data_IF_574348023091
#
_entry.id   IF_574348023091
#
_cell.length_a   1.000
_cell.length_b   1.000
_cell.length_c   1.000
_cell.angle_alpha   90.00
_cell.angle_beta   90.00
_cell.angle_gamma   90.00
#
_symmetry.space_group_name_H-M   'P 1'
#
loop_
_entity.id
_entity.type
_entity.pdbx_description
1 polymer ?
#
# COMPACT_ATOMS: atom_id res chain seq x y z
N UNK A 1 -45.76 47.40 36.91
CA UNK A 1 -45.64 46.34 35.97
C UNK A 1 -45.45 46.73 34.79
N UNK A 2 -44.38 46.08 33.79
CA UNK A 2 -42.89 45.78 34.05
C UNK A 2 -41.64 46.91 34.15
N UNK A 3 -40.38 46.07 35.17
CA UNK A 3 -39.21 45.25 34.91
C UNK A 3 -38.87 45.10 33.58
N UNK A 4 -37.59 46.34 33.85
CA UNK A 4 -36.40 46.09 33.39
C UNK A 4 -35.00 45.03 33.85
N UNK A 5 -34.04 44.26 33.26
CA UNK A 5 -32.88 44.53 33.17
C UNK A 5 -32.38 42.64 33.04
N UNK A 6 -31.34 42.89 32.04
CA UNK A 6 -29.97 41.85 32.82
C UNK A 6 -30.25 40.40 31.15
N UNK A 7 -29.21 40.67 30.68
CA UNK A 7 -29.24 39.07 30.33
C UNK A 7 -27.86 39.39 28.51
N UNK A 8 -27.06 40.19 28.93
CA UNK A 8 -25.91 40.25 28.21
C UNK A 8 -24.24 39.51 28.66
N UNK A 9 -24.31 39.97 29.78
CA UNK A 9 -22.93 40.20 30.34
C UNK A 9 -23.11 38.82 31.13
N UNK A 10 -23.86 37.49 31.06
CA UNK A 10 -23.14 36.42 31.68
C UNK A 10 -22.60 35.43 30.46
N UNK A 11 -22.08 35.69 29.25
CA UNK A 11 -21.63 34.67 28.31
C UNK A 11 -20.12 34.58 28.20
N UNK A 12 -20.19 35.68 28.50
CA UNK A 12 -18.28 36.15 28.77
C UNK A 12 -17.54 35.35 29.64
N UNK A 13 -18.37 35.22 31.03
CA UNK A 13 -17.63 35.04 31.80
C UNK A 13 -17.23 33.46 32.34
N UNK A 14 -18.06 32.87 31.17
CA UNK A 14 -18.29 30.99 31.39
C UNK A 14 -16.67 31.18 30.78
N UNK A 15 -16.86 31.29 29.81
CA UNK A 15 -15.41 30.93 28.74
C UNK A 15 -14.16 30.62 29.02
N UNK A 16 -13.72 31.88 30.14
CA UNK A 16 -13.10 32.10 30.61
C UNK A 16 -12.04 31.30 31.80
N UNK A 17 -13.19 31.23 32.56
CA UNK A 17 -13.17 29.83 33.78
C UNK A 17 -12.76 28.76 33.60
N UNK A 18 -12.41 27.87 32.25
CA UNK A 18 -12.20 26.65 32.09
C UNK A 18 -10.99 26.68 31.51
N UNK A 19 -10.80 27.69 30.65
CA UNK A 19 -9.43 27.86 29.70
C UNK A 19 -8.16 27.66 30.71
N UNK A 20 -7.96 28.48 31.79
CA UNK A 20 -6.53 28.34 32.53
C UNK A 20 -6.41 26.78 33.60
N UNK A 21 -7.28 26.47 33.79
CA UNK A 21 -7.22 25.00 33.92
C UNK A 21 -6.75 23.68 33.00
N UNK A 22 -7.46 24.04 31.79
CA UNK A 22 -7.15 23.48 30.88
C UNK A 22 -5.57 23.60 29.92
N UNK A 23 -5.18 25.23 30.46
CA UNK A 23 -3.71 25.39 29.30
C UNK A 23 -2.81 24.53 31.00
N UNK A 24 -2.84 24.88 31.95
CA UNK A 24 -2.10 24.14 32.81
C UNK A 24 -2.10 22.66 33.11
N UNK A 25 -3.16 21.63 32.82
CA UNK A 25 -2.90 20.83 32.61
C UNK A 25 -2.60 20.13 31.20
N UNK A 26 -2.77 20.68 30.05
CA UNK A 26 -1.77 20.56 29.15
C UNK A 26 -0.30 20.83 29.09
N UNK A 27 0.17 22.25 29.98
CA UNK A 27 1.54 21.76 30.03
C UNK A 27 2.07 20.52 31.07
N UNK A 28 1.16 20.11 32.46
CA UNK A 28 1.62 19.08 32.42
C UNK A 28 2.01 18.04 31.75
N UNK A 29 0.65 17.64 30.87
CA UNK A 29 0.88 16.47 29.84
C UNK A 29 1.89 16.56 29.26
N UNK A 30 2.02 18.05 28.45
CA UNK A 30 2.94 18.03 27.52
C UNK A 30 4.56 17.30 28.63
N UNK A 31 4.67 18.06 29.64
CA UNK A 31 6.22 17.73 30.78
C UNK A 31 6.31 16.30 30.37
N UNK A 32 5.12 15.45 31.03
CA UNK A 32 4.99 14.19 31.00
C UNK A 32 5.28 13.30 29.60
N UNK A 33 4.55 13.49 28.82
CA UNK A 33 4.56 13.23 27.36
C UNK A 33 6.44 13.19 26.67
N UNK A 34 6.90 14.50 27.34
CA UNK A 34 8.06 15.17 26.74
C UNK A 34 9.12 13.78 27.69
N UNK A 35 9.10 13.43 28.26
CA UNK A 35 10.25 12.43 29.07
C UNK A 35 9.82 10.92 28.78
N UNK A 36 8.73 10.90 28.24
CA UNK A 36 7.97 9.36 27.94
C UNK A 36 8.55 9.38 26.47
N UNK A 37 7.87 9.96 25.61
CA UNK A 37 8.48 9.61 24.52
C UNK A 37 9.36 10.37 23.74
N UNK A 38 10.52 11.14 24.85
CA UNK A 38 11.93 11.41 24.48
C UNK A 38 11.40 12.65 23.59
N UNK A 39 12.46 13.83 23.74
CA UNK A 39 12.77 15.14 23.20
C UNK A 39 12.41 15.17 21.84
N UNK A 40 13.04 14.02 21.10
CA UNK A 40 12.72 14.46 19.43
C UNK A 40 11.51 13.90 19.18
N UNK A 41 10.80 13.31 19.70
CA UNK A 41 9.20 12.61 19.40
C UNK A 41 8.39 13.90 19.77
N UNK A 42 8.76 14.06 20.87
CA UNK A 42 7.92 14.76 21.48
C UNK A 42 7.59 16.68 20.44
N UNK A 43 8.92 17.07 20.30
CA UNK A 43 9.14 18.41 19.49
C UNK A 43 8.86 18.81 18.33
N UNK A 44 8.46 17.12 17.63
CA UNK A 44 8.40 17.24 16.54
C UNK A 44 6.86 16.57 16.15
N UNK A 45 6.25 16.42 16.89
CA UNK A 45 4.91 15.71 16.73
C UNK A 45 3.73 16.43 17.75
N UNK A 46 4.17 16.72 19.13
CA UNK A 46 3.42 17.13 20.05
C UNK A 46 3.80 18.47 19.93
N UNK A 47 4.30 19.19 20.27
CA UNK A 47 5.12 20.30 20.72
C UNK A 47 4.13 21.10 19.25
N UNK A 48 3.68 21.15 18.33
CA UNK A 48 3.07 21.76 17.39
C UNK A 48 1.57 21.79 18.22
N UNK A 49 1.09 21.35 18.72
CA UNK A 49 -0.41 21.02 19.09
C UNK A 49 -1.11 21.86 20.03
N UNK A 50 -1.75 22.93 19.70
CA UNK A 50 -2.50 23.74 20.54
C UNK A 50 -4.02 22.84 20.93
N UNK A 51 -4.27 23.74 22.15
CA UNK A 51 -5.93 23.16 23.19
C UNK A 51 -6.92 23.81 22.06
N UNK A 52 -7.98 22.90 21.47
CA UNK A 52 -8.97 23.36 21.32
C UNK A 52 -10.01 23.39 22.04
N UNK A 53 -11.75 23.30 21.39
CA UNK A 53 -12.81 23.90 22.31
C UNK A 53 -13.22 22.58 23.17
N UNK A 54 -13.28 22.71 24.45
CA UNK A 54 -13.73 21.29 25.06
C UNK A 54 -15.45 21.71 24.96
N UNK A 55 -16.48 20.68 24.42
CA UNK A 55 -17.56 20.46 24.61
C UNK A 55 -17.95 19.69 26.11
N UNK A 56 -18.90 20.90 26.66
CA UNK A 56 -19.24 20.68 28.07
C UNK A 56 -20.14 19.38 27.83
N UNK A 57 -21.42 19.59 26.89
CA UNK A 57 -22.17 18.55 26.67
C UNK A 57 -21.40 16.96 26.36
N UNK A 58 -20.16 17.12 25.90
CA UNK A 58 -19.81 15.42 25.67
C UNK A 58 -18.41 15.04 26.54
N UNK A 59 -17.78 16.48 27.03
CA UNK A 59 -16.77 16.42 27.57
C UNK A 59 -15.62 16.21 26.56
N UNK A 60 -15.77 16.32 24.97
CA UNK A 60 -14.61 15.80 23.97
C UNK A 60 -14.15 17.42 24.03
N UNK A 61 -12.57 16.91 24.45
CA UNK A 61 -11.59 17.95 24.31
C UNK A 61 -11.00 17.99 22.88
N UNK A 62 -11.27 18.80 21.99
CA UNK A 62 -10.22 18.98 20.62
C UNK A 62 -8.61 19.38 20.65
N UNK A 63 -8.31 18.67 19.88
CA UNK A 63 -6.77 19.07 20.03
C UNK A 63 -6.16 19.88 18.34
N UNK A 64 -5.82 20.61 18.62
CA UNK A 64 -5.64 21.48 17.05
C UNK A 64 -3.98 21.16 16.40
N UNK A 65 -4.11 20.39 15.29
CA UNK A 65 -2.67 20.45 14.70
C UNK A 65 -2.90 21.14 13.39
N UNK A 66 -1.08 21.51 13.12
CA UNK A 66 -1.18 22.20 12.16
C UNK A 66 -1.77 21.61 10.48
N UNK A 67 -1.86 20.66 10.77
CA UNK A 67 -2.61 19.80 9.66
C UNK A 67 -2.74 18.87 9.73
N UNK A 68 -3.92 18.43 8.76
CA UNK A 68 -5.06 16.86 8.73
C UNK A 68 -4.28 15.55 8.90
N UNK A 69 -2.93 16.03 8.34
CA UNK A 69 -2.00 14.60 8.10
C UNK A 69 -1.13 14.56 9.85
N UNK A 70 -0.94 15.42 10.12
CA UNK A 70 -0.14 15.79 11.82
C UNK A 70 -1.43 14.93 12.35
N UNK A 71 -2.75 15.55 12.41
CA UNK A 71 -3.82 15.24 13.03
C UNK A 71 -4.24 13.86 12.52
N UNK A 72 -4.07 13.37 11.71
CA UNK A 72 -4.43 11.94 11.69
C UNK A 72 -3.28 10.82 12.35
N UNK A 73 -2.19 11.79 12.41
CA UNK A 73 -0.80 10.39 12.30
C UNK A 73 -0.72 10.78 14.04
N UNK A 74 -0.89 11.69 14.58
CA UNK A 74 -1.28 11.72 16.31
C UNK A 74 -2.37 11.61 16.86
N UNK A 75 -3.16 10.96 16.05
CA UNK A 75 -4.27 10.07 16.14
C UNK A 75 -4.39 8.86 16.44
N UNK A 76 -3.84 8.41 15.59
CA UNK A 76 -3.45 7.24 15.14
C UNK A 76 -2.16 6.56 16.21
N UNK A 77 -0.96 7.14 16.44
CA UNK A 77 -0.05 6.84 16.96
C UNK A 77 0.15 7.27 18.76
N UNK A 78 -0.23 8.49 18.53
CA UNK A 78 -0.64 9.03 20.18
C UNK A 78 -1.52 8.91 20.69
N UNK A 79 -2.99 8.70 19.90
CA UNK A 79 -4.86 9.17 20.36
C UNK A 79 -4.90 8.21 21.91
N UNK A 80 -4.60 7.35 21.74
CA UNK A 80 -4.79 6.26 23.10
C UNK A 80 -4.02 7.28 24.02
N UNK A 81 -2.77 7.19 23.76
CA UNK A 81 -1.71 8.08 25.36
C UNK A 81 -2.01 9.47 25.77
N UNK A 82 -2.70 9.99 24.95
CA UNK A 82 -3.41 11.26 24.86
C UNK A 82 -4.42 11.95 25.64
N UNK A 83 -5.69 11.00 25.42
CA UNK A 83 -6.70 10.56 25.89
C UNK A 83 -6.44 10.03 27.28
N UNK A 84 -5.43 9.02 27.42
CA UNK A 84 -5.43 8.46 28.73
C UNK A 84 -4.52 9.43 29.64
N UNK A 85 -3.66 10.28 29.04
CA UNK A 85 -2.86 11.03 30.09
C UNK A 85 -4.03 13.04 30.31
N UNK A 86 -5.17 12.57 29.41
CA UNK A 86 -5.90 13.55 29.98
C UNK A 86 -7.01 13.16 30.70
N UNK A 87 -7.37 12.00 30.58
CA UNK A 87 -8.16 11.35 31.42
C UNK A 87 -7.72 11.36 32.84
N UNK A 88 -6.23 11.32 33.28
CA UNK A 88 -5.78 11.05 34.09
C UNK A 88 -5.51 12.57 35.09
N UNK A 89 -5.37 13.30 34.51
CA UNK A 89 -4.65 14.86 34.51
C UNK A 89 -6.17 15.95 34.60
N UNK A 90 -6.96 16.20 33.68
CA UNK A 90 -8.18 16.52 34.21
C UNK A 90 -9.85 15.51 34.08
N UNK A 91 -10.46 14.95 34.61
CA UNK A 91 -11.24 13.56 34.52
C UNK A 91 -12.75 14.38 33.65
N UNK A 92 -12.57 16.03 33.89
CA UNK A 92 -13.68 16.65 33.22
C UNK A 92 -13.47 16.15 31.49
N UNK A 93 -12.25 15.94 31.20
CA UNK A 93 -11.70 15.93 29.41
C UNK A 93 -11.89 13.62 29.47
N UNK A 94 -13.07 13.59 29.39
CA UNK A 94 -13.87 12.17 29.12
C UNK A 94 -13.06 11.52 27.15
N UNK A 95 -13.49 12.29 26.74
CA UNK A 95 -12.50 12.04 25.39
C UNK A 95 -11.97 12.83 24.71
N UNK A 96 -10.81 12.50 23.63
CA UNK A 96 -10.29 13.35 22.89
C UNK A 96 -10.43 13.76 21.03
N UNK A 97 -10.45 14.78 20.37
CA UNK A 97 -10.83 14.61 18.96
C UNK A 97 -9.54 15.10 18.62
N UNK A 98 -8.61 15.03 17.45
CA UNK A 98 -7.49 15.15 17.37
C UNK A 98 -7.93 15.91 15.77
N UNK A 99 -7.79 17.30 15.60
CA UNK A 99 -8.47 17.81 14.64
C UNK A 99 -7.41 19.25 13.52
N UNK A 100 -7.28 19.26 12.66
CA UNK A 100 -6.39 20.05 11.53
C UNK A 100 -7.07 21.33 12.26
N UNK A 101 -6.12 22.58 11.80
CA UNK A 101 -6.18 24.17 12.41
C UNK A 101 -7.13 24.11 10.73
N UNK A 102 -8.48 25.17 11.25
CA UNK A 102 -9.13 25.71 9.93
C UNK A 102 -8.74 25.48 8.35
N UNK A 103 -6.99 26.80 8.72
CA UNK A 103 -6.39 26.95 7.56
C UNK A 103 -5.24 26.06 7.25
N UNK A 104 -5.31 24.75 7.68
CA UNK A 104 -4.28 23.58 7.93
C UNK A 104 -3.95 23.90 6.17
N UNK A 105 -2.64 23.67 5.74
CA UNK A 105 -2.30 23.43 4.36
C UNK A 105 -2.92 21.71 4.11
N UNK A 106 -4.10 21.47 3.46
CA UNK A 106 -4.63 20.02 3.06
C UNK A 106 -3.39 19.39 2.82
N UNK A 107 -2.79 18.19 2.87
CA UNK A 107 -1.84 17.98 1.81
C UNK A 107 -2.18 17.32 0.99
N UNK A 108 -2.41 17.98 -0.55
CA UNK A 108 -2.68 17.63 -1.48
C UNK A 108 -1.47 16.13 -1.85
N UNK A 109 -2.26 15.68 -2.13
CA UNK A 109 -0.62 14.34 -2.41
C UNK A 109 0.45 15.12 -3.12
N UNK A 110 1.23 15.02 -2.96
CA UNK A 110 2.56 16.01 -2.97
C UNK A 110 3.02 15.56 -4.94
N UNK A 111 1.99 15.09 -5.30
CA UNK A 111 2.05 15.08 -6.83
C UNK A 111 1.55 16.10 -7.71
N UNK A 112 0.34 17.01 -6.89
CA UNK A 112 0.62 18.31 -7.44
C UNK A 112 1.84 19.39 -7.41
N UNK A 113 2.56 18.04 -8.47
CA UNK A 113 3.67 19.49 -9.22
C UNK A 113 3.25 20.58 -9.36
N UNK A 114 3.80 21.38 -8.33
CA UNK A 114 4.03 22.90 -8.86
C UNK A 114 3.21 22.98 -10.50
N UNK A 115 2.51 23.93 -10.03
CA UNK A 115 1.42 24.77 -11.61
C UNK A 115 2.75 25.31 -12.58
N UNK A 116 3.32 24.89 -13.24
CA UNK A 116 4.24 25.09 -14.20
C UNK A 116 3.04 25.82 -14.70
N UNK A 117 3.04 27.43 -14.35
CA UNK A 117 2.50 28.37 -15.01
C UNK A 117 1.90 28.21 -16.46
N UNK A 118 0.62 28.65 -16.83
CA UNK A 118 -0.32 27.76 -17.79
C UNK A 118 0.59 28.08 -19.05
N UNK A 119 1.20 27.48 -19.50
CA UNK A 119 1.58 27.16 -20.69
C UNK A 119 0.09 26.93 -21.72
N UNK A 120 -0.38 28.04 -22.21
CA UNK A 120 -1.44 28.42 -23.05
C UNK A 120 -2.16 26.84 -23.10
N UNK A 121 -3.09 26.90 -22.63
CA UNK A 121 -4.28 25.60 -22.85
C UNK A 121 -4.60 25.74 -24.49
N UNK A 122 -4.08 24.74 -25.04
CA UNK A 122 -4.22 24.57 -25.74
C UNK A 122 -5.68 23.73 -25.98
N UNK A 123 -6.93 24.06 -26.22
CA UNK A 123 -7.99 23.49 -26.28
C UNK A 123 -7.69 22.12 -25.93
N UNK A 124 -8.26 21.25 -24.72
CA UNK A 124 -7.93 19.94 -24.79
C UNK A 124 -9.08 19.17 -25.71
N UNK A 125 -8.57 18.49 -26.95
CA UNK A 125 -9.76 17.65 -27.37
C UNK A 125 -10.51 16.77 -26.64
N UNK A 126 -11.75 17.47 -26.33
CA UNK A 126 -13.18 16.61 -25.43
C UNK A 126 -12.82 14.94 -26.07
N UNK A 127 -12.64 14.89 -27.30
CA UNK A 127 -12.86 13.10 -27.45
C UNK A 127 -11.48 12.36 -26.60
N UNK A 128 -10.52 13.02 -26.26
CA UNK A 128 -9.36 12.28 -25.73
C UNK A 128 -9.81 11.78 -24.06
N UNK A 129 -9.99 9.95 -24.04
CA UNK A 129 -10.19 9.54 -22.45
C UNK A 129 -8.99 10.71 -21.13
N UNK A 130 -9.38 10.96 -19.93
CA UNK A 130 -8.86 11.78 -19.64
C UNK A 130 -7.55 10.50 -18.78
N UNK A 131 -6.81 10.60 -19.32
CA UNK A 131 -5.05 10.21 -18.83
C UNK A 131 -4.46 11.35 -17.64
N UNK A 132 -4.74 10.16 -16.50
CA UNK A 132 -3.36 11.20 -15.66
C UNK A 132 -2.26 11.48 -16.32
N UNK A 133 -1.81 12.83 -16.41
CA UNK A 133 -0.68 13.33 -16.78
C UNK A 133 0.39 12.80 -16.03
N UNK A 134 0.46 11.93 -14.95
CA UNK A 134 1.64 11.95 -14.08
C UNK A 134 2.06 10.08 -14.93
N UNK A 135 1.25 9.67 -15.38
CA UNK A 135 1.48 8.24 -16.25
C UNK A 135 1.72 8.10 -17.22
N UNK A 136 3.38 8.48 -17.77
CA UNK A 136 3.92 8.43 -18.73
C UNK A 136 4.95 7.72 -19.20
N UNK A 137 5.38 7.25 -20.29
CA UNK A 137 6.63 6.50 -20.19
C UNK A 137 8.16 6.73 -19.87
N UNK A 138 8.13 8.26 -19.97
CA UNK A 138 9.45 8.72 -19.49
C UNK A 138 9.52 8.81 -17.70
N UNK A 139 8.26 8.80 -17.21
CA UNK A 139 8.46 8.94 -15.88
C UNK A 139 8.12 7.22 -15.24
N UNK A 140 8.38 6.38 -16.10
CA UNK A 140 8.27 4.92 -15.88
C UNK A 140 9.63 4.27 -15.77
N UNK A 141 9.79 3.85 -14.76
CA UNK A 141 10.91 3.34 -14.21
C UNK A 141 11.40 1.70 -14.69
N UNK A 142 12.08 1.27 -16.00
CA UNK A 142 12.42 0.43 -16.57
C UNK A 142 13.33 -0.67 -15.60
N UNK A 143 13.18 -1.43 -15.28
CA UNK A 143 14.66 -2.72 -15.45
C UNK A 143 13.58 -4.24 -15.28
N UNK A 144 14.89 -4.96 -15.22
CA UNK A 144 14.42 -6.57 -15.32
C UNK A 144 13.03 -7.00 -14.82
N UNK A 145 12.68 -6.63 -13.82
CA UNK A 145 11.35 -6.82 -13.22
C UNK A 145 10.50 -6.27 -13.98
N UNK A 146 10.26 -5.28 -15.22
CA UNK A 146 9.45 -4.86 -16.01
C UNK A 146 9.66 -4.70 -17.36
N UNK A 147 10.95 -5.10 -18.12
CA UNK A 147 11.12 -4.33 -19.11
C UNK A 147 10.63 -5.24 -20.53
N UNK A 148 9.88 -6.24 -20.27
CA UNK A 148 8.98 -7.04 -21.52
C UNK A 148 7.75 -6.47 -21.65
N UNK A 149 6.92 -6.45 -20.37
CA UNK A 149 5.91 -5.64 -20.03
C UNK A 149 5.88 -3.49 -20.92
N UNK A 150 7.16 -3.03 -20.64
CA UNK A 150 7.93 -1.63 -20.94
C UNK A 150 7.69 -1.81 -21.88
N UNK A 151 8.23 -2.33 -23.01
CA UNK A 151 9.17 -2.75 -23.91
C UNK A 151 7.62 -2.73 -25.02
N UNK A 152 7.11 -3.94 -24.71
CA UNK A 152 6.09 -4.32 -25.34
C UNK A 152 4.93 -3.43 -25.80
N UNK A 153 4.32 -2.34 -24.58
CA UNK A 153 3.90 -1.29 -24.00
C UNK A 153 4.46 -0.03 -25.42
N UNK A 154 5.58 0.15 -25.12
CA UNK A 154 6.44 0.99 -26.00
C UNK A 154 5.73 0.72 -27.25
N UNK A 155 6.14 -0.29 -27.76
CA UNK A 155 6.08 -1.10 -29.29
C UNK A 155 4.37 -0.41 -29.66
N UNK A 156 3.98 -1.25 -28.61
CA UNK A 156 2.29 -1.20 -29.51
C UNK A 156 1.71 0.24 -29.45
N UNK A 157 2.17 1.34 -28.50
CA UNK A 157 1.79 2.70 -28.44
C UNK A 157 2.61 3.51 -29.84
N UNK A 158 3.48 3.12 -30.42
CA UNK A 158 4.60 4.01 -31.60
C UNK A 158 4.23 3.57 -32.82
N UNK A 159 4.26 1.89 -33.11
CA UNK A 159 4.81 1.29 -34.12
C UNK A 159 3.15 1.29 -35.24
N UNK A 160 3.55 1.28 -36.52
CA UNK A 160 2.28 1.55 -37.49
C UNK A 160 1.48 0.45 -37.36
N UNK A 161 2.54 -0.42 -37.63
CA UNK A 161 1.71 -2.23 -37.64
C UNK A 161 2.48 -3.27 -36.41
N UNK A 162 1.45 -3.43 -35.63
CA UNK A 162 1.85 -4.28 -34.36
C UNK A 162 1.38 -5.14 -35.14
N UNK A 163 3.14 -6.30 -34.63
CA UNK A 163 3.13 -7.74 -34.95
C UNK A 163 2.02 -8.80 -33.91
N UNK A 164 1.75 -8.29 -32.86
CA UNK A 164 0.80 -8.48 -31.71
C UNK A 164 0.05 -7.96 -31.16
N UNK A 165 -1.59 -8.54 -31.53
CA UNK A 165 -2.91 -8.00 -30.68
C UNK A 165 -3.69 -8.88 -30.41
N UNK A 166 -4.29 -9.13 -28.79
CA UNK A 166 -4.33 -8.12 -27.94
C UNK A 166 -2.30 -7.82 -27.45
N UNK A 167 -2.36 -7.10 -26.50
CA UNK A 167 -1.24 -7.13 -25.52
C UNK A 167 -2.12 -7.08 -23.79
N UNK A 168 -1.55 -8.05 -23.72
CA UNK A 168 -1.84 -8.46 -22.47
C UNK A 168 -1.23 -8.32 -21.03
N UNK A 169 -1.43 -7.27 -20.17
CA UNK A 169 -0.71 -6.76 -19.26
C UNK A 169 -0.63 -7.42 -17.95
N UNK A 170 0.04 -8.19 -17.32
CA UNK A 170 -0.46 -8.97 -15.62
C UNK A 170 0.39 -8.69 -14.73
N UNK A 171 0.35 -8.36 -13.31
CA UNK A 171 0.72 -8.64 -12.05
C UNK A 171 0.35 -8.14 -11.16
N UNK A 172 0.80 -8.14 -9.69
CA UNK A 172 0.54 -7.93 -8.59
C UNK A 172 -0.37 -6.37 -8.50
N UNK A 173 -1.31 -6.41 -7.42
CA UNK A 173 -1.29 -5.26 -7.63
C UNK A 173 -0.28 -3.85 -6.82
N UNK A 174 -0.26 -2.55 -7.62
CA UNK A 174 0.52 -1.97 -7.02
C UNK A 174 2.33 -1.97 -8.08
N UNK A 175 1.84 -2.79 -9.22
CA UNK A 175 3.29 -3.12 -10.07
C UNK A 175 3.80 -1.89 -11.17
N UNK A 176 2.20 -1.02 -11.45
CA UNK A 176 2.45 -0.41 -12.69
C UNK A 176 1.65 -0.77 -14.09
N UNK A 177 0.89 -1.35 -13.77
CA UNK A 177 -0.09 -1.88 -14.80
C UNK A 177 -0.86 -0.17 -15.37
N UNK A 178 -1.41 -0.06 -14.56
CA UNK A 178 -2.13 1.10 -14.79
C UNK A 178 -1.51 2.37 -15.26
N UNK A 179 -0.12 2.62 -14.62
CA UNK A 179 0.63 3.24 -15.65
C UNK A 179 1.12 3.15 -16.50
N UNK A 180 1.42 1.59 -17.47
CA UNK A 180 1.24 1.59 -18.65
C UNK A 180 0.52 1.65 -19.40
N UNK A 181 -0.57 1.45 -18.88
CA UNK A 181 -1.98 1.78 -19.92
C UNK A 181 -2.62 3.37 -20.15
N UNK A 182 -1.86 4.01 -18.96
CA UNK A 182 -1.74 5.21 -19.50
C UNK A 182 -1.45 5.98 -20.66
N UNK A 183 0.07 5.31 -19.94
CA UNK A 183 1.32 5.82 -21.30
C UNK A 183 1.25 5.67 -22.66
N UNK A 184 0.88 4.36 -22.86
CA UNK A 184 -0.16 3.83 -24.08
C UNK A 184 -0.95 4.57 -24.49
N UNK A 185 -1.77 5.00 -23.76
CA UNK A 185 -2.65 6.12 -24.47
C UNK A 185 -1.96 7.49 -24.67
N UNK A 186 -1.37 8.10 -24.22
CA UNK A 186 -0.89 9.35 -23.90
C UNK A 186 0.09 9.30 -25.52
N UNK A 187 1.06 8.35 -25.40
CA UNK A 187 1.99 8.10 -26.81
C UNK A 187 1.13 7.84 -28.16
N UNK A 188 0.09 6.96 -28.00
CA UNK A 188 -0.51 6.48 -29.05
C UNK A 188 -1.55 7.76 -29.73
N UNK A 189 -2.33 8.43 -28.84
CA UNK A 189 -2.63 9.57 -29.48
C UNK A 189 -1.61 10.65 -29.78
N UNK A 190 -0.93 10.97 -28.98
CA UNK A 190 0.54 12.00 -29.39
C UNK A 190 0.79 11.64 -31.08
N UNK A 191 1.21 9.96 -31.62
CA UNK A 191 1.50 9.87 -32.48
C UNK A 191 0.92 9.72 -33.59
N UNK A 192 -0.90 9.59 -33.55
CA UNK A 192 -1.70 9.01 -34.60
C UNK A 192 -2.70 9.93 -33.87
N UNK A 193 -2.30 11.14 -34.33
CA UNK A 193 -3.88 12.43 -33.79
C UNK A 193 -4.83 11.83 -34.60
N UNK A 194 -5.64 11.77 -34.40
CA UNK A 194 -7.30 11.74 -35.10
C UNK A 194 -7.81 10.68 -34.99
N UNK A 195 -6.87 9.34 -34.61
CA UNK A 195 -7.57 7.92 -33.89
C UNK A 195 -8.48 7.96 -32.58
N UNK A 196 -9.59 7.19 -32.55
CA UNK A 196 -10.10 7.20 -31.47
C UNK A 196 -9.81 6.58 -30.23
N UNK A 197 -9.66 7.14 -29.02
CA UNK A 197 -8.96 5.91 -27.95
C UNK A 197 -10.20 5.88 -26.99
N UNK A 198 -10.45 4.66 -26.69
CA UNK A 198 -11.13 4.62 -25.26
C UNK A 198 -10.77 3.99 -24.21
N UNK A 199 -10.62 4.14 -23.23
CA UNK A 199 -10.49 3.70 -22.35
C UNK A 199 -11.06 3.21 -20.85
N UNK A 200 -11.17 2.28 -20.38
CA UNK A 200 -11.94 1.83 -18.68
C UNK A 200 -11.77 0.82 -18.07
N UNK A 201 -11.79 0.87 -16.86
CA UNK A 201 -11.53 -0.36 -16.52
C UNK A 201 -12.92 -1.34 -16.45
N UNK A 202 -12.86 -2.47 -16.08
CA UNK A 202 -13.85 -3.47 -16.31
C UNK A 202 -14.96 -3.58 -15.72
N UNK A 203 -14.45 -2.98 -14.78
CA UNK A 203 -15.79 -2.61 -14.16
C UNK A 203 -16.72 -1.85 -14.45
N UNK A 204 -15.86 -0.53 -14.69
CA UNK A 204 -16.84 0.90 -15.43
C UNK A 204 -17.43 -0.05 -16.84
N UNK A 205 -16.28 -0.61 -17.54
CA UNK A 205 -17.74 -1.82 -18.66
C UNK A 205 -19.06 -1.89 -18.33
N UNK A 206 -18.38 -2.74 -17.26
CA UNK A 206 -19.72 -3.98 -16.44
C UNK A 206 -21.01 -2.55 -16.33
N UNK A 207 -20.32 -1.41 -15.06
CA UNK A 207 -21.51 -0.85 -14.74
C UNK A 207 -22.45 -0.03 -15.97
N UNK A 208 -21.67 0.27 -16.99
CA UNK A 208 -21.94 0.94 -18.24
C UNK A 208 -22.88 0.22 -19.11
N UNK A 209 -22.55 -0.89 -19.74
CA UNK A 209 -23.55 -2.49 -20.16
C UNK A 209 -24.73 -2.45 -19.81
N UNK A 210 -24.72 -2.60 -18.65
CA UNK A 210 -25.61 -2.73 -17.58
C UNK A 210 -26.63 -1.53 -17.80
N UNK A 211 -26.54 0.03 -17.48
CA UNK A 211 -27.22 0.78 -17.72
C UNK A 211 -27.28 0.52 -19.22
N UNK A 212 -26.79 0.36 -20.49
CA UNK A 212 -27.29 0.61 -21.22
C UNK A 212 -28.62 -0.80 -21.68
N UNK A 213 -28.58 -1.88 -21.02
CA UNK A 213 -29.37 -2.62 -21.31
C UNK A 213 -30.88 -1.83 -20.63
N UNK A 214 -31.11 -1.23 -19.27
CA UNK A 214 -31.64 -0.62 -18.33
C UNK A 214 -32.46 0.24 -18.83
N UNK A 215 -31.66 1.13 -19.98
CA UNK A 215 -31.69 2.56 -20.89
C UNK A 215 -32.58 1.75 -22.60
N UNK A 216 -32.13 0.52 -23.20
CA UNK A 216 -32.79 0.01 -23.84
C UNK A 216 -31.82 0.74 -25.24
N UNK A 217 -30.01 1.18 -24.58
CA UNK A 217 -29.34 2.12 -25.19
C UNK A 217 -27.95 0.82 -25.81
N UNK A 218 -28.14 -0.48 -25.83
CA UNK A 218 -27.38 -1.42 -26.08
C UNK A 218 -26.15 -1.04 -27.54
N UNK A 219 -27.01 -0.58 -28.07
CA UNK A 219 -26.68 -0.53 -29.38
C UNK A 219 -25.46 0.82 -29.55
N UNK A 220 -25.54 2.02 -28.76
CA UNK A 220 -24.68 3.21 -28.72
C UNK A 220 -23.82 2.70 -27.98
N UNK A 221 -23.67 1.97 -26.77
CA UNK A 221 -22.81 1.40 -26.19
C UNK A 221 -21.71 0.31 -26.76
N UNK A 222 -22.19 -0.04 -27.66
CA UNK A 222 -21.83 -1.32 -28.74
C UNK A 222 -20.77 -0.23 -29.90
N UNK A 223 -21.65 0.50 -30.16
CA UNK A 223 -21.35 1.57 -31.46
C UNK A 223 -19.91 2.29 -30.84
N UNK A 224 -20.04 3.08 -29.92
CA UNK A 224 -19.06 3.65 -29.11
C UNK A 224 -17.32 3.07 -28.79
N UNK A 225 -17.55 1.96 -28.34
CA UNK A 225 -16.18 1.00 -27.88
C UNK A 225 -16.00 0.21 -29.12
N UNK A 226 -16.37 0.24 -30.08
CA UNK A 226 -16.30 -1.19 -31.47
C UNK A 226 -15.75 0.30 -32.57
N UNK A 227 -15.71 1.61 -32.37
CA UNK A 227 -15.69 2.56 -33.01
C UNK A 227 -13.78 3.18 -32.59
N UNK A 228 -13.73 2.72 -31.44
CA UNK A 228 -12.09 2.80 -30.83
C UNK A 228 -11.10 2.18 -31.81
N UNK A 229 -10.16 3.05 -32.09
CA UNK A 229 -8.86 2.32 -33.11
C UNK A 229 -7.40 1.98 -31.82
N UNK A 230 -7.64 2.49 -30.22
CA UNK A 230 -7.33 1.67 -29.34
C UNK A 230 -8.07 1.59 -28.30
N UNK A 231 -8.28 0.51 -27.49
CA UNK A 231 -9.54 0.23 -26.95
C UNK A 231 -8.25 -0.32 -25.39
N UNK A 232 -8.54 0.46 -24.64
CA UNK A 232 -7.89 0.05 -22.88
C UNK A 232 -8.31 -0.33 -21.95
N UNK A 233 -8.36 -1.65 -21.82
CA UNK A 233 -9.16 -2.36 -20.64
C UNK A 233 -8.92 -2.65 -19.19
N UNK A 234 -8.56 -1.99 -18.11
CA UNK A 234 -8.30 -2.24 -16.76
C UNK A 234 -9.08 -3.25 -16.16
N UNK A 235 -7.82 -3.81 -15.18
CA UNK A 235 -8.62 -4.91 -14.31
C UNK A 235 -9.22 -5.93 -14.41
N UNK A 236 -9.06 -6.41 -16.07
CA UNK A 236 -10.20 -7.74 -16.69
C UNK A 236 -10.82 -8.43 -15.47
N UNK A 237 -9.83 -8.78 -14.18
CA UNK A 237 -10.48 -9.57 -13.56
C UNK A 237 -12.10 -9.19 -12.37
N UNK A 238 -12.54 -8.35 -12.62
CA UNK A 238 -13.64 -7.52 -12.00
C UNK A 238 -14.57 -8.45 -13.03
N UNK A 239 -14.58 -8.89 -14.34
CA UNK A 239 -16.09 -9.22 -14.94
C UNK A 239 -16.37 -10.73 -14.81
N UNK A 240 -15.17 -11.39 -13.65
CA UNK A 240 -15.77 -12.86 -13.50
C UNK A 240 -16.90 -13.33 -12.84
N UNK A 241 -17.45 -14.39 -13.04
CA UNK A 241 -18.07 -14.59 -13.03
C UNK A 241 -19.74 -13.94 -13.62
N UNK A 242 -19.13 -12.70 -14.65
CA UNK A 242 -20.86 -12.07 -14.64
C UNK A 242 -21.04 -12.20 -16.47
N UNK A 243 -21.48 -13.18 -16.64
CA UNK A 243 -21.53 -14.30 -17.95
C UNK A 243 -22.25 -13.54 -18.84
N UNK A 244 -23.38 -12.22 -18.63
CA UNK A 244 -23.85 -11.76 -19.53
C UNK A 244 -22.73 -10.19 -20.03
N UNK A 245 -22.20 -10.00 -19.31
CA UNK A 245 -20.71 -9.21 -19.11
C UNK A 245 -20.09 -9.41 -19.63
N UNK A 246 -19.33 -11.12 -19.68
CA UNK A 246 -18.02 -11.93 -20.73
C UNK A 246 -18.44 -11.72 -21.63
N UNK A 247 -19.72 -12.11 -22.32
CA UNK A 247 -20.33 -12.16 -23.79
C UNK A 247 -20.63 -10.84 -24.55
N UNK A 248 -20.60 -9.78 -23.90
CA UNK A 248 -20.59 -9.06 -24.65
C UNK A 248 -19.14 -8.21 -24.87
N UNK A 249 -18.60 -8.34 -23.78
CA UNK A 249 -16.63 -8.49 -24.13
C UNK A 249 -16.07 -8.98 -24.78
N UNK A 250 -16.54 -10.40 -24.90
CA UNK A 250 -15.70 -11.05 -26.17
C UNK A 250 -16.51 -10.54 -27.47
N UNK A 251 -17.64 -10.30 -27.54
CA UNK A 251 -18.01 -9.97 -29.00
C UNK A 251 -16.86 -8.66 -29.15
N UNK A 252 -16.95 -7.71 -28.22
CA UNK A 252 -16.50 -6.09 -28.55
C UNK A 252 -14.56 -6.45 -28.90
N UNK A 253 -13.79 -7.69 -27.90
CA UNK A 253 -12.81 -7.89 -28.32
C UNK A 253 -13.01 -8.48 -29.88
N UNK A 254 -13.45 -9.13 -30.07
CA UNK A 254 -13.62 -10.03 -31.60
C UNK A 254 -13.34 -9.15 -32.68
N UNK A 255 -14.43 -7.71 -32.56
CA UNK A 255 -14.76 -6.62 -33.40
C UNK A 255 -12.84 -6.00 -33.96
N UNK A 256 -12.40 -5.67 -32.41
CA UNK A 256 -11.62 -4.99 -32.36
C UNK A 256 -10.15 -5.45 -33.24
N UNK A 257 -9.91 -6.77 -32.72
CA UNK A 257 -9.51 -7.35 -33.18
C UNK A 257 -9.08 -7.72 -34.78
N UNK A 258 -10.54 -8.18 -34.95
CA UNK A 258 -11.00 -8.55 -36.36
C UNK A 258 -10.96 -7.28 -37.41
N UNK A 259 -11.05 -6.39 -36.86
CA UNK A 259 -10.58 -4.55 -37.59
C UNK A 259 -9.30 -4.49 -37.74
N UNK A 260 -8.28 -5.12 -36.66
CA UNK A 260 -6.92 -5.05 -36.85
C UNK A 260 -6.25 -3.54 -36.09
N UNK A 261 -7.50 -3.46 -35.13
CA UNK A 261 -7.87 -2.42 -33.97
C UNK A 261 -6.85 -2.63 -32.79
N UNK A 262 -6.14 -1.57 -32.50
CA UNK A 262 -5.57 -2.16 -30.92
C UNK A 262 -6.34 -2.70 -29.68
N UNK A 263 -5.82 -3.64 -28.87
CA UNK A 263 -6.68 -3.74 -27.93
C UNK A 263 -5.30 -4.32 -27.03
N UNK A 264 -5.93 -3.37 -25.72
CA UNK A 264 -4.21 -3.61 -24.60
C UNK A 264 -6.01 -3.87 -23.35
N UNK A 265 -4.96 -5.25 -22.15
CA UNK A 265 -5.92 -5.60 -21.79
C UNK A 265 -4.98 -5.70 -20.21
N UNK A 266 -5.20 -5.13 -19.28
CA UNK A 266 -4.79 -5.49 -17.58
C UNK A 266 -5.54 -6.83 -17.14
N UNK A 267 -4.41 -7.15 -16.31
CA UNK A 267 -4.63 -7.97 -14.82
C UNK A 267 -3.76 -8.46 -13.81
N UNK A 268 -4.51 -8.49 -12.60
CA UNK A 268 -3.65 -8.80 -11.89
C UNK A 268 -2.89 -10.12 -11.71
N UNK A 269 -3.30 -11.25 -12.58
CA UNK A 269 -2.78 -12.46 -12.78
C UNK A 269 -2.99 -12.62 -14.59
N UNK A 270 -2.68 -13.80 -14.51
CA UNK A 270 -2.21 -14.23 -16.31
C UNK A 270 -3.40 -14.69 -16.47
N UNK A 271 -3.50 -14.80 -17.79
CA UNK A 271 -5.20 -15.39 -18.32
C UNK A 271 -5.33 -17.39 -17.83
N UNK A 272 -4.43 -17.91 -17.88
CA UNK A 272 -4.50 -19.41 -17.38
C UNK A 272 -5.20 -19.09 -15.85
N UNK A 273 -4.63 -18.45 -14.79
CA UNK A 273 -4.66 -18.08 -13.34
C UNK A 273 -6.12 -17.46 -13.24
N UNK A 274 -6.89 -16.99 -14.47
CA UNK A 274 -7.99 -16.02 -14.23
C UNK A 274 -9.73 -17.47 -13.86
N UNK A 275 -9.41 -17.29 -12.71
CA UNK A 275 -10.51 -18.12 -12.14
C UNK A 275 -12.39 -17.23 -12.65
N UNK A 276 -13.20 -17.60 -13.36
CA UNK A 276 -14.89 -18.10 -13.31
C UNK A 276 -14.38 -16.57 -14.54
N UNK A 277 -13.46 -16.43 -15.60
CA UNK A 277 -13.66 -16.03 -17.11
C UNK A 277 -13.57 -16.98 -18.28
N UNK A 278 -14.59 -17.04 -18.97
CA UNK A 278 -15.21 -18.33 -19.89
C UNK A 278 -13.59 -18.59 -20.85
N UNK A 279 -13.82 -19.58 -21.00
CA UNK A 279 -12.55 -20.25 -21.70
C UNK A 279 -12.29 -19.37 -23.42
N UNK A 280 -12.91 -19.15 -23.85
CA UNK A 280 -12.97 -18.77 -24.96
C UNK A 280 -12.78 -17.49 -25.30
N UNK A 281 -12.44 -16.78 -23.58
CA UNK A 281 -12.01 -15.24 -23.64
C UNK A 281 -10.59 -15.64 -23.06
N UNK A 282 -10.39 -16.50 -21.97
CA UNK A 282 -8.77 -16.90 -22.03
C UNK A 282 -8.42 -17.32 -23.04
N UNK A 283 -8.54 -17.88 -24.13
CA UNK A 283 -8.18 -18.21 -25.38
C UNK A 283 -7.54 -16.98 -26.41
N UNK A 284 -8.56 -15.89 -26.45
CA UNK A 284 -8.24 -14.84 -26.78
C UNK A 284 -7.20 -14.09 -26.62
N UNK A 285 -6.99 -14.09 -24.86
CA UNK A 285 -6.20 -13.18 -24.50
C UNK A 285 -4.73 -13.90 -24.53
N UNK A 286 -4.66 -15.29 -24.80
CA UNK A 286 -3.39 -15.68 -24.62
C UNK A 286 -2.73 -15.72 -26.14
N UNK A 287 -3.60 -15.56 -26.82
CA UNK A 287 -3.11 -15.76 -28.47
C UNK A 287 -2.26 -14.28 -28.58
N UNK A 288 -2.84 -13.62 -27.97
CA UNK A 288 -1.77 -12.05 -28.42
C UNK A 288 -0.32 -12.19 -27.83
N UNK A 289 0.45 -10.90 -27.31
CA UNK A 289 1.30 -10.70 -26.37
C UNK A 289 1.10 -10.61 -25.22
N UNK A 290 1.60 -11.75 -24.18
CA UNK A 290 1.27 -11.79 -22.54
C UNK A 290 2.52 -10.89 -22.10
N UNK A 291 3.04 -9.93 -21.28
CA UNK A 291 3.45 -9.51 -20.66
C UNK A 291 3.64 -9.60 -19.22
N UNK A 292 4.19 -9.62 -18.35
CA UNK A 292 3.80 -9.82 -17.04
C UNK A 292 5.24 -8.81 -16.40
N UNK A 293 4.72 -8.25 -15.35
CA UNK A 293 4.83 -7.19 -14.52
C UNK A 293 5.28 -8.00 -12.94
N UNK A 294 6.53 -8.30 -12.76
CA UNK A 294 7.41 -9.01 -11.52
C UNK A 294 7.42 -7.65 -10.39
N UNK A 295 7.21 -8.39 -9.37
CA UNK A 295 8.08 -7.82 -8.22
C UNK A 295 8.96 -7.39 -8.47
N UNK A 296 9.39 -5.18 -8.35
CA UNK A 296 10.33 -4.81 -7.91
C UNK A 296 11.99 -5.34 -7.35
N UNK A 297 12.76 -5.79 -7.61
CA UNK A 297 13.84 -6.02 -7.39
C UNK A 297 14.90 -4.61 -6.43
N UNK A 298 15.62 -5.18 -5.57
CA UNK A 298 16.38 -4.07 -5.30
C UNK A 298 16.87 -2.74 -6.13
N UNK A 299 17.56 -3.10 -7.26
CA UNK A 299 17.65 -2.26 -8.19
C UNK A 299 16.60 -0.94 -8.52
N UNK A 300 15.38 -2.05 -9.21
CA UNK A 300 14.33 -1.10 -9.74
C UNK A 300 13.43 -0.82 -8.38
N UNK A 301 13.38 -0.91 -7.16
CA UNK A 301 13.27 -0.32 -6.38
C UNK A 301 13.81 1.30 -5.75
N UNK A 302 15.64 0.85 -5.80
CA UNK A 302 16.27 2.17 -5.53
C UNK A 302 15.98 3.08 -6.47
N UNK A 303 15.96 3.17 -8.15
CA UNK A 303 15.70 3.60 -9.11
C UNK A 303 14.61 4.23 -9.33
N UNK A 304 13.78 3.80 -8.69
CA UNK A 304 12.31 4.19 -8.82
C UNK A 304 12.38 5.56 -7.46
N UNK A 305 12.97 4.93 -6.25
CA UNK A 305 13.26 6.35 -5.21
C UNK A 305 13.97 7.22 -5.81
N UNK A 306 14.63 7.14 -6.18
CA UNK A 306 15.84 8.25 -6.60
C UNK A 306 14.85 9.37 -8.16
N UNK A 307 14.51 8.38 -8.98
CA UNK A 307 13.66 9.04 -10.03
C UNK A 307 12.44 9.79 -9.36
N UNK A 308 11.65 9.40 -8.42
CA UNK A 308 10.87 9.97 -7.47
C UNK A 308 11.53 11.18 -7.00
N UNK A 309 12.43 10.94 -6.32
CA UNK A 309 12.99 12.35 -5.84
C UNK A 309 13.28 13.37 -6.18
N UNK A 310 13.87 12.86 -7.12
CA UNK A 310 14.59 14.33 -8.87
C UNK A 310 13.20 15.28 -9.12
N UNK A 311 11.71 14.83 -8.45
CA UNK A 311 10.94 15.34 -8.68
C UNK A 311 10.45 16.30 -7.65
N UNK A 312 11.26 16.49 -6.51
CA UNK A 312 11.35 16.89 -5.29
C UNK A 312 12.37 17.31 -4.89
N UNK A 313 12.57 18.39 -5.34
CA UNK A 313 13.89 19.38 -5.19
C UNK A 313 14.24 20.13 -3.65
N UNK A 314 12.65 20.13 -2.91
CA UNK A 314 12.74 20.11 -1.54
C UNK A 314 13.45 19.11 -0.87
N UNK A 315 13.15 18.44 -1.15
CA UNK A 315 13.56 16.49 -0.40
C UNK A 315 14.87 16.79 0.00
N UNK A 316 15.56 16.51 0.96
CA UNK A 316 17.27 15.88 0.41
C UNK A 316 16.93 14.26 1.26
N UNK A 317 17.37 13.55 0.45
CA UNK A 317 16.99 12.33 1.35
C UNK A 317 18.75 11.69 1.09
N UNK A 318 19.19 11.49 2.13
CA UNK A 318 20.60 10.83 2.23
C UNK A 318 20.45 9.29 1.47
N UNK A 319 21.64 8.96 0.81
CA UNK A 319 22.03 7.26 -0.24
C UNK A 319 21.49 6.81 1.17
N UNK A 320 21.92 6.23 2.38
CA UNK A 320 21.77 5.17 3.64
C UNK A 320 20.37 5.18 3.45
N UNK A 321 19.13 6.21 3.15
CA UNK A 321 17.86 6.14 4.02
C UNK A 321 17.40 5.89 2.73
N UNK A 322 18.13 6.06 1.08
CA UNK A 322 17.32 5.35 -0.05
C UNK A 322 17.36 3.82 -0.07
N UNK A 323 18.98 3.18 0.10
CA UNK A 323 19.42 2.25 0.26
C UNK A 323 18.28 1.26 1.49
N UNK A 324 17.95 2.46 2.70
CA UNK A 324 16.90 0.92 3.45
C UNK A 324 15.90 1.29 3.42
N UNK A 325 15.56 2.24 2.38
CA UNK A 325 13.55 1.97 1.74
C UNK A 325 13.34 0.82 0.85
N UNK A 326 14.31 0.90 -0.01
CA UNK A 326 14.79 0.13 -0.93
C UNK A 326 14.92 -1.42 -0.78
N UNK A 327 15.36 -1.77 0.82
CA UNK A 327 15.75 -3.19 1.14
C UNK A 327 14.41 -3.49 1.94
N UNK A 328 14.15 -2.43 2.93
CA UNK A 328 12.75 -2.34 3.85
C UNK A 328 11.18 -2.51 2.87
N UNK A 329 10.56 -1.67 2.41
CA UNK A 329 9.79 -1.54 1.80
C UNK A 329 9.25 -2.30 0.66
N UNK A 330 9.05 -3.90 0.56
CA UNK A 330 9.30 -5.05 -0.55
C UNK A 330 8.00 -4.78 -1.25
N UNK A 331 7.01 -4.92 -0.35
CA UNK A 331 5.66 -5.42 -1.10
C UNK A 331 5.17 -4.40 -2.53
N UNK A 332 4.79 -3.31 -2.96
CA UNK A 332 4.80 -3.21 -4.06
C UNK A 332 5.26 -1.52 -4.28
N UNK A 333 5.14 -1.39 -5.77
CA UNK A 333 6.10 0.02 -6.08
C UNK A 333 4.81 1.32 -5.24
N UNK A 334 3.75 0.81 -5.21
CA UNK A 334 2.56 1.88 -4.50
C UNK A 334 2.57 2.11 -3.18
N UNK A 335 3.36 1.17 -2.61
CA UNK A 335 3.39 1.14 -1.03
C UNK A 335 4.84 1.72 -0.76
N UNK A 336 5.81 1.37 -1.74
CA UNK A 336 6.89 2.48 -1.89
C UNK A 336 6.92 3.91 -1.98
N UNK A 337 6.32 4.10 -3.26
CA UNK A 337 5.58 5.53 -3.26
C UNK A 337 4.75 6.31 -2.43
N UNK A 338 3.85 5.48 -1.81
CA UNK A 338 3.52 6.02 -0.09
C UNK A 338 4.17 6.43 0.61
N UNK A 339 5.04 5.49 0.67
CA UNK A 339 6.05 5.63 1.82
C UNK A 339 7.28 6.84 1.61
N UNK A 340 7.54 7.02 0.36
CA UNK A 340 8.19 8.32 0.17
C UNK A 340 7.20 9.57 0.19
N UNK A 341 5.93 9.64 0.04
CA UNK A 341 5.65 10.40 -0.11
C UNK A 341 5.40 10.74 1.50
N UNK A 342 5.04 10.38 2.08
CA UNK A 342 5.10 10.52 3.24
C UNK A 342 6.10 10.73 4.29
N UNK A 343 7.54 10.43 3.95
CA UNK A 343 8.69 11.21 4.50
C UNK A 343 8.73 12.18 3.95
N UNK A 344 8.68 12.34 3.12
CA UNK A 344 8.90 14.05 1.96
C UNK A 344 8.13 15.10 3.05
N UNK A 345 6.55 14.39 3.15
CA UNK A 345 5.68 15.52 4.05
C UNK A 345 6.38 15.64 4.98
N UNK A 346 6.15 14.82 5.41
CA UNK A 346 6.66 15.14 7.30
C UNK A 346 8.06 16.07 7.17
N UNK A 347 8.96 15.76 6.63
CA UNK A 347 10.14 16.76 6.39
C UNK A 347 10.00 18.08 6.17
N UNK A 348 9.43 18.24 5.42
CA UNK A 348 8.65 19.78 4.89
C UNK A 348 7.74 20.17 6.08
N UNK A 349 6.87 19.56 6.22
CA UNK A 349 6.45 20.31 7.89
C UNK A 349 7.22 20.54 8.98
N UNK A 350 7.84 19.64 9.39
CA UNK A 350 8.46 19.67 10.41
C UNK A 350 9.44 20.19 10.62
N UNK A 351 10.16 20.40 9.45
CA UNK A 351 11.91 21.06 9.42
C UNK A 351 12.95 20.17 9.52
N UNK A 352 12.46 18.92 9.61
CA UNK A 352 13.65 18.10 10.44
C UNK A 352 14.39 16.94 9.30
N UNK A 353 15.34 17.03 9.48
CA UNK A 353 16.25 15.94 8.61
C UNK A 353 15.81 14.77 8.60
N UNK A 354 16.22 13.97 6.85
CA UNK A 354 15.73 12.89 6.85
C UNK A 354 16.88 11.74 7.32
N UNK A 355 16.77 11.68 8.37
CA UNK A 355 17.70 9.94 8.84
C UNK A 355 17.23 8.55 8.78
N UNK A 356 17.99 7.58 9.24
CA UNK A 356 16.88 6.32 9.20
C UNK A 356 16.38 6.41 10.70
N UNK A 357 16.49 7.46 11.85
CA UNK A 357 15.73 7.36 13.07
C UNK A 357 14.39 8.46 12.33
N UNK A 358 14.47 9.12 11.96
CA UNK A 358 13.03 9.80 11.55
C UNK A 358 12.06 9.02 10.63
N UNK A 359 13.04 8.00 9.53
CA UNK A 359 12.12 7.10 8.55
C UNK A 359 11.68 6.14 8.97
N UNK A 360 12.19 5.33 10.39
CA UNK A 360 11.49 4.41 11.35
C UNK A 360 10.82 4.67 11.90
N UNK A 361 10.34 5.76 12.96
CA UNK A 361 9.50 6.93 13.25
C UNK A 361 8.39 6.77 12.20
N UNK A 362 8.52 7.35 11.12
CA UNK A 362 7.74 7.87 10.38
C UNK A 362 6.75 6.83 9.73
N UNK A 363 7.96 5.95 9.43
CA UNK A 363 6.71 4.54 8.38
C UNK A 363 6.99 3.42 9.59
N UNK A 364 6.76 3.46 11.26
CA UNK A 364 6.35 2.25 11.75
C UNK A 364 5.43 1.50 11.71
N UNK A 365 4.51 1.92 11.69
CA UNK A 365 3.08 0.74 10.45
C UNK A 365 3.65 0.02 9.61
N UNK A 366 4.40 0.38 8.43
CA UNK A 366 4.53 0.64 7.10
C UNK A 366 5.85 -0.47 7.29
N UNK A 367 6.87 -0.33 8.01
CA UNK A 367 7.92 -1.20 8.29
C UNK A 367 7.71 -2.41 9.10
N UNK A 368 6.62 -2.39 10.06
CA UNK A 368 5.72 -3.55 10.22
C UNK A 368 5.24 -4.30 9.77
N UNK A 369 4.68 -3.62 8.64
CA UNK A 369 3.55 -4.63 7.68
C UNK A 369 4.78 -4.91 6.92
N UNK A 370 6.11 -4.65 6.58
CA UNK A 370 6.82 -5.37 5.66
C UNK A 370 7.73 -6.36 6.44
N UNK A 371 7.87 -6.22 7.44
CA UNK A 371 8.80 -7.11 8.35
C UNK A 371 8.50 -8.06 7.55
N UNK A 372 9.29 -8.93 7.02
CA UNK A 372 9.98 -10.59 6.22
C UNK A 372 9.14 -11.27 7.48
N UNK A 373 7.33 -11.49 7.45
CA UNK A 373 6.61 -12.73 8.09
C UNK A 373 7.23 -14.47 7.91
N UNK A 374 8.21 -15.13 8.79
CA UNK A 374 8.98 -16.30 8.89
C UNK A 374 7.94 -16.57 8.50
N UNK A 375 7.72 -18.28 7.77
CA UNK A 375 6.83 -18.89 8.14
C UNK A 375 7.03 -19.95 8.08
N UNK A 376 5.94 -21.24 8.57
CA UNK A 376 6.26 -22.70 9.54
C UNK A 376 6.64 -22.99 8.60
N UNK A 377 6.31 -23.01 7.14
CA UNK A 377 6.93 -23.29 6.04
C UNK A 377 8.33 -23.52 5.75
N UNK A 378 8.84 -22.20 5.52
CA UNK A 378 10.34 -21.84 5.35
C UNK A 378 10.58 -22.11 6.90
N UNK A 379 10.63 -22.16 7.72
CA UNK A 379 11.17 -23.08 8.92
C UNK A 379 11.72 -24.51 8.70
N UNK A 380 10.93 -25.17 8.35
CA UNK A 380 10.32 -26.36 8.00
C UNK A 380 11.34 -26.71 7.04
N UNK A 381 11.51 -26.23 6.18
CA UNK A 381 12.44 -26.56 4.55
C UNK A 381 13.54 -25.69 5.26
N UNK A 382 14.05 -24.79 5.67
CA UNK A 382 15.48 -24.53 6.06
C UNK A 382 16.12 -25.55 7.13
N UNK A 383 15.41 -26.02 8.34
CA UNK A 383 15.60 -26.59 9.06
C UNK A 383 16.12 -28.09 8.57
N UNK A 384 14.77 -28.41 7.73
CA UNK A 384 15.27 -29.86 6.82
C UNK A 384 16.65 -29.98 6.36
N UNK A 385 16.88 -29.06 5.28
CA UNK A 385 18.18 -28.94 4.83
C UNK A 385 19.45 -28.77 5.36
N UNK A 386 19.33 -28.42 6.43
CA UNK A 386 20.40 -27.95 7.67
C UNK A 386 21.31 -29.47 8.43
N UNK A 387 19.47 -29.85 8.67
CA UNK A 387 20.12 -31.77 8.97
C UNK A 387 19.59 -32.75 8.09
N UNK A 388 19.70 -32.34 6.80
CA UNK A 388 19.55 -33.10 5.63
C UNK A 388 18.40 -34.13 5.81
N UNK A 389 17.55 -33.88 6.18
CA UNK A 389 16.03 -34.81 6.22
C UNK A 389 15.68 -34.07 5.15
N UNK A 390 14.48 -35.23 4.89
CA UNK A 390 13.54 -34.75 3.94
C UNK A 390 12.45 -34.12 4.50
N UNK A 391 11.37 -32.74 3.87
CA UNK A 391 10.60 -32.04 4.49
C UNK A 391 9.76 -32.56 5.43
N UNK A 392 8.73 -33.49 4.38
CA UNK A 392 7.94 -34.74 4.55
C UNK A 392 8.06 -35.16 5.99
N UNK A 393 9.28 -35.43 6.41
CA UNK A 393 9.81 -36.14 8.00
C UNK A 393 9.48 -35.34 9.03
N UNK A 394 9.28 -33.78 8.59
CA UNK A 394 8.65 -32.59 9.73
C UNK A 394 7.18 -32.97 9.90
N UNK A 395 6.60 -33.75 9.45
CA UNK A 395 5.08 -34.05 9.68
C UNK A 395 4.73 -35.43 10.03
N UNK A 396 5.76 -36.32 9.83
CA UNK A 396 5.75 -38.04 9.64
C UNK A 396 5.85 -38.53 11.26
N UNK A 397 5.08 -39.47 11.58
CA UNK A 397 5.12 -39.79 13.05
C UNK A 397 6.15 -40.72 13.13
N UNK A 398 7.38 -40.53 12.26
CA UNK A 398 8.57 -41.44 12.80
C UNK A 398 9.46 -40.58 14.71
N UNK A 399 9.70 -41.47 15.07
CA UNK A 399 10.28 -40.97 16.63
C UNK A 399 11.73 -40.91 16.80
N UNK A 400 12.54 -41.50 15.77
CA UNK A 400 14.05 -42.03 16.09
C UNK A 400 14.70 -40.02 15.75
N UNK A 401 15.59 -40.27 16.75
CA UNK A 401 16.07 -39.15 17.48
C UNK A 401 17.02 -38.12 16.12
N UNK A 402 16.72 -38.72 14.94
CA UNK A 402 17.60 -38.20 13.68
C UNK A 402 16.48 -37.02 12.98
N UNK A 403 15.24 -37.36 13.39
CA UNK A 403 14.27 -37.16 13.27
C UNK A 403 13.38 -36.13 14.00
N UNK A 404 13.21 -36.53 15.00
CA UNK A 404 12.28 -35.71 16.30
C UNK A 404 13.60 -34.87 16.35
N UNK A 405 14.66 -34.69 16.88
CA UNK A 405 15.58 -33.48 16.44
C UNK A 405 15.27 -32.32 15.76
N UNK A 406 15.65 -32.75 14.56
CA UNK A 406 15.26 -31.50 13.69
C UNK A 406 14.09 -30.93 13.80
N UNK A 407 12.78 -31.86 14.05
CA UNK A 407 11.52 -31.54 14.28
C UNK A 407 10.81 -30.32 15.52
N UNK A 408 11.86 -30.61 16.42
CA UNK A 408 11.79 -29.98 17.95
C UNK A 408 12.39 -28.60 17.78
N UNK A 409 13.59 -28.93 16.83
CA UNK A 409 14.16 -27.33 16.67
C UNK A 409 13.67 -26.74 15.55
N UNK A 410 12.55 -27.23 14.41
CA UNK A 410 11.87 -26.02 14.15
C UNK A 410 10.26 -25.98 14.56
N UNK A 411 9.69 -26.45 16.00
CA UNK A 411 8.81 -25.97 16.67
C UNK A 411 9.47 -25.25 17.35
N UNK A 412 11.09 -25.00 18.03
CA UNK A 412 10.96 -23.92 18.65
C UNK A 412 11.59 -22.89 17.76
N UNK A 413 11.87 -22.73 16.97
CA UNK A 413 11.81 -21.74 15.76
C UNK A 413 10.86 -21.24 15.27
N UNK A 414 9.68 -22.13 15.37
CA UNK A 414 8.61 -21.49 14.85
C UNK A 414 7.50 -20.94 16.48
N UNK A 415 8.11 -21.19 17.14
CA UNK A 415 7.76 -20.69 18.23
C UNK A 415 8.06 -19.44 18.62
N UNK A 416 9.59 -19.02 18.48
CA UNK A 416 10.00 -17.71 18.42
C UNK A 416 10.05 -16.73 17.16
N UNK A 417 10.07 -16.98 15.85
CA UNK A 417 10.32 -16.45 14.62
C UNK A 417 8.41 -16.49 14.34
N UNK A 418 7.29 -16.62 14.91
CA UNK A 418 6.41 -16.65 13.65
C UNK A 418 4.93 -15.94 15.66
N UNK A 419 4.64 -15.43 14.48
CA UNK A 419 3.07 -15.50 15.85
C UNK A 419 2.33 -16.14 16.00
N UNK A 420 2.44 -17.50 15.80
CA UNK A 420 1.11 -18.54 15.40
C UNK A 420 1.20 -19.35 16.87
N UNK A 421 0.15 -19.24 17.39
CA UNK A 421 -0.10 -20.51 18.13
C UNK A 421 0.06 -21.48 18.37
N UNK A 422 0.54 -22.55 19.60
CA UNK A 422 0.59 -23.38 19.81
C UNK A 422 -0.27 -24.36 19.34
N UNK A 423 -0.84 -24.37 18.78
CA UNK A 423 -2.37 -25.29 18.50
C UNK A 423 -2.03 -25.12 16.89
N UNK A 424 -1.42 -23.88 16.33
CA UNK A 424 -2.07 -23.92 15.40
C UNK A 424 -0.07 -24.40 14.44
N UNK A 425 0.94 -23.99 15.48
CA UNK A 425 2.04 -24.44 15.17
C UNK A 425 1.64 -26.17 15.20
N UNK A 426 1.33 -26.74 16.28
CA UNK A 426 1.06 -28.15 16.26
C UNK A 426 0.35 -28.67 14.82
N UNK A 427 -0.70 -28.04 14.33
CA UNK A 427 -1.22 -28.18 13.33
C UNK A 427 -0.44 -28.65 12.13
N UNK A 428 0.71 -27.60 12.05
CA UNK A 428 1.65 -27.70 10.70
C UNK A 428 2.18 -28.80 10.77
N UNK A 429 2.55 -29.55 12.43
CA UNK A 429 3.61 -30.20 12.23
C UNK A 429 3.01 -31.70 12.25
N UNK A 430 2.14 -32.11 11.57
CA UNK A 430 1.27 -33.14 10.93
C UNK A 430 0.21 -33.63 11.93
N UNK A 431 -0.66 -32.33 12.61
CA UNK A 431 -1.89 -32.71 13.62
C UNK A 431 -1.51 -32.55 14.88
N UNK A 432 -0.34 -32.40 15.41
CA UNK A 432 -0.19 -32.67 16.55
C UNK A 432 -0.75 -31.88 17.72
N UNK A 433 -0.96 -32.35 19.21
CA UNK A 433 -1.30 -31.23 20.30
C UNK A 433 -0.26 -30.04 20.71
N UNK A 434 -0.66 -29.15 21.19
CA UNK A 434 -0.68 -27.80 21.78
C UNK A 434 0.89 -28.22 22.55
N UNK A 435 0.37 -29.41 23.61
CA UNK A 435 1.59 -29.95 24.58
C UNK A 435 2.50 -30.69 23.48
N UNK A 436 2.16 -31.25 22.47
CA UNK A 436 4.01 -31.73 22.01
C UNK A 436 4.80 -30.48 21.45
N UNK A 437 4.03 -29.32 21.47
CA UNK A 437 5.23 -28.38 21.20
C UNK A 437 5.85 -27.62 22.27
N UNK A 438 4.92 -27.53 23.39
CA UNK A 438 5.19 -27.01 24.66
C UNK A 438 6.70 -28.30 25.15
N UNK A 439 6.59 -29.55 24.84
CA UNK A 439 7.29 -30.20 25.61
C UNK A 439 8.91 -29.89 24.47
N UNK A 440 8.36 -29.98 23.16
CA UNK A 440 9.48 -29.83 21.85
C UNK A 440 9.94 -28.77 22.47
N UNK A 441 9.70 -27.33 22.92
CA UNK A 441 10.46 -25.86 23.00
C UNK A 441 10.91 -25.84 24.96
N UNK A 442 10.61 -26.36 25.40
CA UNK A 442 11.04 -26.51 26.97
C UNK A 442 12.36 -27.54 27.08
N UNK A 443 12.41 -28.72 25.69
CA UNK A 443 13.52 -29.24 25.68
C UNK A 443 14.61 -29.17 24.82
N UNK A 444 14.05 -28.25 23.74
CA UNK A 444 15.37 -27.29 23.41
C UNK A 444 15.96 -26.31 23.90
N UNK A 445 14.94 -26.03 24.62
CA UNK A 445 15.81 -24.68 25.95
C UNK A 445 16.70 -25.26 26.49
N UNK A 446 16.36 -26.36 27.09
CA UNK A 446 17.18 -26.89 27.81
C UNK A 446 18.77 -27.96 27.11
N UNK A 447 18.28 -27.78 26.28
CA UNK A 447 19.53 -28.25 24.95
C UNK A 447 20.29 -27.52 24.89
N UNK A 448 20.09 -26.06 24.61
CA UNK A 448 20.48 -25.18 24.39
C UNK A 448 22.13 -24.82 25.41
N UNK A 449 21.34 -25.25 26.60
CA UNK A 449 22.25 -24.30 27.96
C UNK A 449 23.25 -25.88 28.11
N UNK A 450 22.71 -27.08 27.51
CA UNK A 450 23.93 -28.38 27.35
C UNK A 450 24.60 -28.68 26.52
N UNK A 451 24.41 -28.34 25.45
CA UNK A 451 25.02 -29.03 24.21
C UNK A 451 25.01 -27.74 23.32
N UNK A 452 26.64 -27.33 23.32
CA UNK A 452 27.25 -25.95 22.65
C UNK A 452 26.97 -26.48 20.61
N UNK A 453 26.87 -27.56 20.02
CA UNK A 453 26.67 -27.74 18.75
C UNK A 453 25.31 -27.36 18.57
N UNK A 454 24.15 -27.96 19.37
CA UNK A 454 22.76 -27.58 18.75
C UNK A 454 22.62 -25.64 19.23
N UNK A 455 22.92 -25.47 20.22
CA UNK A 455 22.83 -24.19 20.53
C UNK A 455 23.69 -22.98 19.17
N UNK A 456 25.09 -23.65 18.06
CA UNK A 456 25.45 -22.97 17.42
C UNK A 456 24.91 -22.95 16.14
N UNK A 457 23.82 -24.18 15.75
CA UNK A 457 23.19 -24.80 14.86
C UNK A 457 22.01 -23.85 14.95
N UNK A 458 21.04 -23.66 16.09
CA UNK A 458 20.10 -22.82 16.35
C UNK A 458 20.25 -21.62 15.99
N UNK A 459 21.40 -20.95 16.41
CA UNK A 459 21.91 -19.64 15.93
C UNK A 459 22.24 -19.28 14.19
N UNK A 460 22.51 -20.09 13.47
CA UNK A 460 22.98 -20.23 12.40
C UNK A 460 22.11 -20.08 11.41
N UNK A 461 20.47 -20.93 11.73
CA UNK A 461 19.21 -21.24 11.23
C UNK A 461 18.36 -20.18 11.89
N UNK A 462 19.04 -19.49 13.20
CA UNK A 462 17.94 -18.12 13.19
C UNK A 462 18.43 -16.87 12.07
N UNK A 463 19.69 -16.74 12.08
CA UNK A 463 19.78 -16.16 11.21
C UNK A 463 19.96 -16.11 9.89
N UNK A 464 19.86 -17.44 9.26
CA UNK A 464 19.17 -17.59 7.63
C UNK A 464 18.29 -17.55 7.47
N UNK A 465 16.91 -17.52 8.40
CA UNK A 465 15.66 -17.41 8.33
C UNK A 465 15.27 -15.82 8.61
N UNK A 466 16.36 -15.26 9.39
CA UNK A 466 15.55 -13.51 9.64
C UNK A 466 16.37 -12.82 8.94
N UNK A 467 17.32 -13.38 8.06
CA UNK A 467 17.92 -13.03 7.02
C UNK A 467 19.51 -11.72 6.31
#
# INVERSE_FOLDING_TARGET
MPVQGGREDSCQLAETNVAAPLEAAWESIRSGLRRDLGVRTFDGWLKPAEIGTLDPDTGTLDIIMPSQFMADWVQSHFGDRLALAWKTTLPLVRDIRIVAAADAPRPAPLLVLEEARPRSVTERDPTLPNFDPRYRFESFVVGKANEVAATAARTLATAEQVSFNPLFIHGGTGRGKTHLLHAIGHTFGERFPGCRIESMSAEKFMVEFIRALKENDTIGFKSRLRSADLLLIDDVQFIAGKDSTQEEFFHTMNEIIGAGKRLVITSDRAPQDLDGIAPRILSRLSWGLVADINSADFELRYNIIVAKLALLPAVEMPRGVIDFLARRVTSSVRELEGALNRIAAYAMMTGRDIDIAFVEEVLANVLRANQRRISIDEIQTQVAEHYRIRKAEMTSARRAREVARPRQVAMYLSKQLTPKSLPDIGRRFGGRDHTTVIHAVRQIEKLRAADSELDADIRLLTRQLEG
#
